data_IF_110685825375
#
_entry.id   IF_110685825375
#
_cell.length_a   1.000
_cell.length_b   1.000
_cell.length_c   1.000
_cell.angle_alpha   90.00
_cell.angle_beta   90.00
_cell.angle_gamma   90.00
#
_symmetry.space_group_name_H-M   'P 1'
#
loop_
_entity.id
_entity.type
_entity.pdbx_description
1 polymer ?
#
# COMPACT_ATOMS: atom_id res chain seq x y z
N UNK A 1 -8.17 -14.57 9.83
CA UNK A 1 -7.30 -14.64 11.20
C UNK A 1 -6.06 -14.31 11.11
N UNK A 2 -5.40 -13.73 11.92
CA UNK A 2 -3.80 -13.48 11.77
C UNK A 2 -3.42 -14.41 13.56
N UNK A 3 -2.60 -14.80 13.04
CA UNK A 3 -1.37 -15.62 14.40
C UNK A 3 0.02 -15.00 14.46
N UNK A 4 0.49 -15.10 15.82
CA UNK A 4 1.94 -15.33 15.62
C UNK A 4 2.82 -16.69 14.56
N UNK A 5 3.97 -15.78 14.09
CA UNK A 5 4.75 -17.13 13.40
C UNK A 5 4.54 -17.17 12.11
N UNK A 6 3.56 -16.25 11.42
CA UNK A 6 2.80 -16.20 10.06
C UNK A 6 2.44 -15.00 9.79
N UNK A 7 2.79 -14.58 8.55
CA UNK A 7 1.77 -13.67 7.47
C UNK A 7 0.63 -13.98 7.50
N UNK A 8 -0.44 -13.52 7.50
CA UNK A 8 -1.21 -13.27 6.01
C UNK A 8 -1.09 -12.37 5.33
N UNK A 9 -1.59 -13.21 3.72
CA UNK A 9 -1.82 -12.10 3.20
C UNK A 9 -3.24 -12.46 1.96
N UNK A 10 -3.48 -11.12 1.72
CA UNK A 10 -4.59 -10.80 0.85
C UNK A 10 -4.52 -9.94 -0.39
N UNK A 11 -5.06 -10.53 -1.01
CA UNK A 11 -4.51 -9.71 -3.01
C UNK A 11 -5.86 -9.28 -3.18
N UNK A 12 -6.13 -8.04 -3.76
CA UNK A 12 -7.32 -7.39 -4.66
C UNK A 12 -6.08 -7.07 -6.01
N UNK A 13 -7.14 -7.66 -6.69
CA UNK A 13 -7.23 -7.37 -8.23
C UNK A 13 -7.99 -6.11 -8.64
N UNK A 14 -7.36 -4.83 -9.50
CA UNK A 14 -7.88 -3.74 -9.66
C UNK A 14 -7.53 -3.29 -11.07
N UNK A 15 -8.47 -2.68 -11.99
CA UNK A 15 -8.24 -2.00 -12.98
C UNK A 15 -7.74 -0.52 -13.04
N UNK A 16 -7.99 -0.07 -11.48
CA UNK A 16 -8.39 1.33 -11.29
C UNK A 16 -8.70 2.25 -11.71
N UNK A 17 -10.31 1.72 -11.81
CA UNK A 17 -11.08 2.64 -12.70
C UNK A 17 -10.76 3.06 -13.86
N UNK A 18 -10.69 2.15 -15.12
CA UNK A 18 -10.36 2.17 -16.12
C UNK A 18 -11.73 2.73 -16.93
N UNK A 19 -11.35 3.73 -17.53
CA UNK A 19 -12.83 4.35 -18.39
C UNK A 19 -13.72 5.29 -17.78
N UNK A 20 -13.66 5.38 -16.29
CA UNK A 20 -14.43 6.18 -15.58
C UNK A 20 -13.95 7.76 -15.70
N UNK A 21 -14.78 8.70 -14.88
CA UNK A 21 -14.05 9.76 -14.43
C UNK A 21 -13.23 9.66 -13.48
N UNK A 22 -12.84 8.36 -12.63
CA UNK A 22 -11.77 8.46 -11.18
C UNK A 22 -11.02 7.44 -12.02
N UNK A 23 -10.67 7.76 -13.34
CA UNK A 23 -9.38 6.27 -13.95
C UNK A 23 -8.17 7.17 -13.49
N UNK A 24 -7.39 6.14 -12.35
CA UNK A 24 -5.99 6.60 -12.08
C UNK A 24 -4.52 5.64 -12.83
N UNK A 25 -4.19 6.34 -13.35
CA UNK A 25 -3.10 5.91 -14.34
C UNK A 25 -1.54 5.58 -13.67
N UNK A 26 -1.47 6.52 -13.14
CA UNK A 26 -0.53 7.58 -12.50
C UNK A 26 -0.39 7.34 -11.27
N UNK A 27 -0.05 6.88 -10.07
CA UNK A 27 -0.42 7.19 -8.75
C UNK A 27 0.64 8.41 -7.84
N UNK A 28 -0.11 8.75 -6.80
CA UNK A 28 -0.05 9.85 -6.07
C UNK A 28 0.65 9.06 -4.57
N UNK A 29 -0.56 8.81 -4.77
CA UNK A 29 -0.63 8.61 -2.50
C UNK A 29 -2.26 6.91 -2.35
N UNK A 30 -1.38 6.41 -1.82
CA UNK A 30 -2.37 4.89 -1.88
C UNK A 30 -2.29 4.81 -0.52
N UNK A 31 -4.10 4.64 -0.07
CA UNK A 31 -4.56 4.71 0.99
C UNK A 31 -5.21 2.76 1.26
N UNK A 32 -4.24 1.93 2.31
CA UNK A 32 -5.20 0.76 2.53
C UNK A 32 -6.27 1.76 3.93
N UNK A 33 -7.21 1.73 3.66
CA UNK A 33 -8.52 1.42 4.89
C UNK A 33 -8.55 0.26 5.47
N UNK A 34 -8.29 0.17 6.80
CA UNK A 34 -8.69 -1.25 7.00
C UNK A 34 -9.32 -1.08 8.94
N UNK A 35 -10.05 -2.35 8.79
CA UNK A 35 -10.79 -2.99 10.28
C UNK A 35 -9.86 -4.23 10.34
N UNK A 36 -9.33 -3.88 11.75
CA UNK A 36 -8.95 -4.89 12.13
C UNK A 36 -8.85 -5.47 14.23
N UNK A 37 -8.96 -5.96 14.30
CA UNK A 37 -8.84 -6.66 15.93
C UNK A 37 -7.72 -7.00 16.18
N UNK A 38 -6.98 -7.36 17.30
CA UNK A 38 -5.60 -7.72 17.97
C UNK A 38 -5.95 -7.84 19.55
N UNK A 39 -4.74 -8.85 19.36
CA UNK A 39 -4.93 -8.83 20.74
C UNK A 39 -4.35 -8.79 21.79
N UNK A 40 -3.11 -7.38 21.29
CA UNK A 40 -2.41 -6.65 21.37
C UNK A 40 -1.95 -5.87 20.13
N UNK A 41 -2.59 -4.56 20.15
CA UNK A 41 -2.33 -3.91 18.71
C UNK A 41 -1.14 -3.37 18.14
N UNK A 42 -0.41 -2.79 19.09
CA UNK A 42 1.37 -2.83 19.13
C UNK A 42 2.00 -3.53 18.55
N UNK A 43 1.84 -4.76 18.30
CA UNK A 43 2.55 -6.03 17.93
C UNK A 43 2.00 -6.45 16.42
N UNK A 44 1.00 -5.74 15.90
CA UNK A 44 0.68 -5.52 14.32
C UNK A 44 1.23 -5.37 13.64
N UNK A 45 2.21 -5.47 12.39
CA UNK A 45 2.47 -4.68 11.48
C UNK A 45 1.81 -4.68 9.54
N UNK A 46 1.50 -4.53 9.18
CA UNK A 46 1.15 -4.15 8.05
C UNK A 46 1.82 -3.64 6.89
N UNK A 47 1.93 -4.31 5.98
CA UNK A 47 2.50 -3.76 4.66
C UNK A 47 1.21 -4.08 3.25
N UNK A 48 1.72 -2.73 2.27
CA UNK A 48 0.88 -3.39 1.23
C UNK A 48 1.85 -2.97 0.25
N UNK A 49 1.85 -4.06 -0.73
CA UNK A 49 2.85 -4.14 -2.20
C UNK A 49 1.86 -3.73 -3.42
N UNK A 50 2.88 -3.10 -4.09
CA UNK A 50 2.13 -2.75 -5.55
C UNK A 50 2.21 -4.19 -6.43
N UNK A 51 1.29 -3.45 -7.61
CA UNK A 51 1.27 -4.50 -8.67
C UNK A 51 3.19 -3.98 -9.37
N UNK A 52 3.82 -3.27 -8.81
CA UNK A 52 4.81 -3.07 -9.77
C UNK A 52 6.17 -3.69 -8.79
N UNK A 53 5.58 -3.85 -7.69
CA UNK A 53 6.46 -4.48 -6.78
C UNK A 53 6.88 -3.52 -5.36
N UNK A 54 6.85 -2.76 -5.67
CA UNK A 54 7.12 -1.95 -4.42
C UNK A 54 6.11 -1.98 -2.92
N UNK A 55 6.83 -2.90 -2.15
CA UNK A 55 6.36 -2.82 -1.02
C UNK A 55 6.77 -2.04 -0.15
N UNK A 56 5.32 -1.32 0.62
CA UNK A 56 5.30 -0.24 1.53
C UNK A 56 4.95 -0.88 3.13
N UNK A 57 5.90 0.12 4.23
CA UNK A 57 5.66 -0.73 5.47
C UNK A 57 4.69 0.47 6.02
N UNK A 58 3.11 0.08 6.27
CA UNK A 58 2.03 1.11 6.53
C UNK A 58 1.52 1.11 8.34
N UNK A 59 1.78 -0.07 8.95
CA UNK A 59 2.12 -0.44 10.04
C UNK A 59 3.43 -0.78 10.85
N UNK A 60 4.19 -0.05 11.42
CA UNK A 60 5.27 -0.54 12.09
C UNK A 60 5.07 -1.22 13.97
N UNK A 61 5.54 -2.27 14.34
CA UNK A 61 5.69 -2.07 15.33
C UNK A 61 5.82 -1.44 16.06
N UNK A 62 4.97 -1.47 17.36
CA UNK A 62 5.02 0.28 18.64
C UNK A 62 5.00 -0.38 19.43
N UNK A 63 5.98 -0.87 20.33
CA UNK A 63 6.43 -1.34 21.41
C UNK A 63 5.43 -1.06 22.61
N UNK A 64 5.29 0.33 22.95
CA UNK A 64 4.24 1.04 24.01
C UNK A 64 3.03 0.86 23.97
N UNK A 65 2.67 0.35 22.33
CA UNK A 65 0.81 0.20 21.83
C UNK A 65 0.57 -1.07 22.60
N UNK A 66 0.06 -1.02 24.53
CA UNK A 66 -0.51 -1.98 25.07
C UNK A 66 -1.59 -2.32 24.96
N UNK A 67 -2.26 -1.55 24.05
CA UNK A 67 -3.85 -1.99 23.34
C UNK A 67 -4.45 -3.51 23.05
N UNK A 68 -5.04 -3.65 24.09
CA UNK A 68 -5.96 -5.10 23.96
C UNK A 68 -7.33 -5.56 23.65
N UNK A 69 -8.06 -4.05 23.81
CA UNK A 69 -9.61 -3.75 23.41
C UNK A 69 -9.85 -3.48 22.20
N UNK A 70 -8.94 -2.21 21.52
CA UNK A 70 -9.14 -1.58 19.96
C UNK A 70 -8.12 -1.86 19.38
N UNK A 71 -9.01 -2.41 18.33
CA UNK A 71 -7.97 -2.42 16.90
C UNK A 71 -7.72 -1.16 15.66
N UNK A 72 -8.21 -1.32 15.00
CA UNK A 72 -8.51 -0.62 14.15
C UNK A 72 -9.40 -0.28 13.61
N UNK A 73 -10.35 0.65 13.45
CA UNK A 73 -11.81 0.89 12.37
C UNK A 73 -11.57 1.23 11.58
N UNK A 74 -11.94 0.77 10.27
CA UNK A 74 -11.95 2.03 9.31
C UNK A 74 -10.44 2.83 9.04
N UNK A 75 -9.53 2.60 9.60
CA UNK A 75 -8.15 3.35 9.86
C UNK A 75 -7.76 3.55 8.02
N UNK A 76 -7.49 4.75 7.73
CA UNK A 76 -7.04 4.84 6.50
C UNK A 76 -5.07 4.97 6.68
N UNK A 77 -4.31 3.97 6.62
CA UNK A 77 -3.06 3.87 6.83
C UNK A 77 -2.71 4.38 5.09
N UNK A 78 -1.76 5.12 4.76
CA UNK A 78 -1.18 5.69 3.61
C UNK A 78 0.00 5.97 3.42
N UNK A 79 0.53 5.39 2.06
CA UNK A 79 1.73 5.47 1.76
C UNK A 79 1.98 6.11 0.06
N UNK A 80 3.33 6.84 -0.39
CA UNK A 80 4.03 7.54 -1.28
C UNK A 80 5.13 7.01 -1.95
N UNK A 81 5.15 6.04 -1.29
CA UNK A 81 6.49 5.04 -1.53
C UNK A 81 6.11 4.94 -3.30
N UNK A 82 5.16 4.48 -3.84
CA UNK A 82 4.60 4.08 -4.94
C UNK A 82 4.14 5.31 -6.11
N UNK A 83 4.69 6.32 -5.59
CA UNK A 83 4.32 8.01 -6.46
C UNK A 83 4.98 7.14 -7.72
N UNK A 84 4.20 7.44 -8.56
CA UNK A 84 4.46 7.33 -10.07
C UNK A 84 4.17 5.88 -11.12
N UNK A 85 3.96 4.80 -9.51
CA UNK A 85 4.16 3.65 -10.64
C UNK A 85 2.36 2.97 -11.63
N UNK A 86 2.15 2.44 -11.87
CA UNK A 86 0.97 1.45 -12.60
C UNK A 86 0.12 1.25 -12.00
N UNK A 87 -0.91 1.29 -10.97
CA UNK A 87 -1.61 0.91 -10.50
C UNK A 87 -2.76 -0.58 -10.92
N UNK A 88 -2.65 -0.44 -11.87
CA UNK A 88 -3.60 -1.47 -12.57
C UNK A 88 -3.08 -3.08 -12.52
N UNK A 89 -3.58 -4.07 -11.74
CA UNK A 89 -3.12 -5.60 -11.44
C UNK A 89 -3.36 -5.89 -9.86
N UNK A 90 -2.58 -6.64 -9.23
CA UNK A 90 -2.37 -6.87 -8.43
C UNK A 90 -1.91 -6.48 -7.06
N UNK A 91 -2.91 -5.77 -6.23
CA UNK A 91 -2.13 -5.50 -4.64
C UNK A 91 -1.98 -6.53 -3.76
N UNK A 92 -0.97 -6.45 -2.77
CA UNK A 92 -0.99 -7.29 -1.59
C UNK A 92 -1.19 -6.77 -0.28
N UNK A 93 -1.75 -6.98 -0.03
CA UNK A 93 -1.60 -6.77 1.84
C UNK A 93 -1.05 -7.71 2.49
N UNK A 94 0.04 -7.84 3.01
CA UNK A 94 0.14 -8.37 4.48
C UNK A 94 0.02 -8.23 6.04
N UNK A 95 -0.66 -8.83 6.67
CA UNK A 95 -0.81 -8.68 7.85
C UNK A 95 0.28 -9.79 8.90
N UNK A 96 1.14 -9.03 10.05
CA UNK A 96 1.87 -10.38 10.89
C UNK A 96 2.24 -9.50 12.40
N UNK A 97 2.22 -10.39 13.36
CA UNK A 97 2.09 -10.07 14.77
C UNK A 97 3.92 -10.09 14.80
N UNK A 98 4.78 -9.59 15.07
CA UNK A 98 5.71 -8.79 15.47
C UNK A 98 6.06 -8.96 16.98
N UNK A 99 6.03 -10.26 17.26
CA UNK A 99 5.98 -10.80 18.72
C UNK A 99 6.85 -11.59 19.29
N UNK A 100 7.66 -11.83 20.65
CA UNK A 100 7.74 -13.44 21.23
C UNK A 100 6.48 -13.96 21.81
N UNK A 101 5.55 -13.08 21.88
CA UNK A 101 4.48 -14.03 22.92
C UNK A 101 3.27 -14.06 22.24
N UNK A 102 2.68 -15.03 22.31
CA UNK A 102 1.41 -15.86 21.40
C UNK A 102 0.41 -14.54 20.95
N UNK A 103 0.45 -14.05 20.02
CA UNK A 103 -0.77 -13.04 19.65
C UNK A 103 -1.31 -13.39 18.06
N UNK A 104 -3.07 -13.09 18.15
CA UNK A 104 -4.07 -13.08 17.61
C UNK A 104 -4.70 -12.04 17.58
N UNK A 105 -5.71 -12.46 16.42
CA UNK A 105 -6.31 -11.06 15.56
C UNK A 105 -6.93 -11.37 14.27
N UNK A 106 -7.82 -10.63 13.79
CA UNK A 106 -8.75 -10.53 12.56
C UNK A 106 -8.37 -9.28 12.10
N UNK A 107 -8.38 -9.33 10.77
CA UNK A 107 -9.04 -8.87 9.71
C UNK A 107 -10.11 -8.82 9.48
N UNK A 108 -10.70 -7.36 9.47
CA UNK A 108 -11.84 -7.78 9.19
C UNK A 108 -12.64 -7.42 7.77
N UNK A 109 -12.23 -6.22 7.48
CA UNK A 109 -12.03 -5.31 6.43
C UNK A 109 -11.11 -4.64 5.98
N UNK A 110 -11.35 -4.80 4.36
CA UNK A 110 -9.92 -4.00 4.21
C UNK A 110 -10.14 -3.37 2.45
N UNK A 111 -10.05 -2.26 2.04
CA UNK A 111 -10.18 -1.70 1.02
C UNK A 111 -8.99 -0.40 0.14
N UNK A 112 -8.75 -0.47 -0.23
CA UNK A 112 -7.60 0.67 -1.51
C UNK A 112 -8.44 1.41 -2.13
N UNK A 113 -7.82 2.84 -1.66
CA UNK A 113 -7.66 4.29 -2.26
C UNK A 113 -7.02 4.16 -3.11
N UNK A 114 -7.18 4.85 -3.97
CA UNK A 114 -5.66 5.41 -5.04
C UNK A 114 -5.96 6.59 -5.39
N UNK A 115 -5.05 7.25 -5.13
CA UNK A 115 -4.90 8.94 -5.67
C UNK A 115 -4.26 9.36 -6.50
N UNK A 116 -4.56 10.01 -7.79
CA UNK A 116 -3.19 10.10 -8.86
C UNK A 116 -3.86 10.89 -9.76
N UNK A 117 -3.60 10.53 -10.92
CA UNK A 117 -3.91 11.18 -12.04
C UNK A 117 -3.73 10.50 -13.45
N UNK A 118 -5.09 10.99 -14.12
CA UNK A 118 -5.19 9.88 -15.46
C UNK A 118 -4.00 9.94 -16.61
N UNK A 119 -3.35 11.18 -16.78
CA UNK A 119 -2.79 11.57 -17.37
C UNK A 119 -0.87 12.27 -16.83
N UNK A 120 0.34 11.83 -17.64
CA UNK A 120 1.24 11.44 -16.87
C UNK A 120 1.85 13.50 -16.16
N UNK A 121 2.00 13.18 -14.77
CA UNK A 121 2.44 14.58 -13.91
C UNK A 121 3.26 14.47 -14.31
N UNK A 122 4.03 14.60 -15.16
CA UNK A 122 5.89 15.30 -15.40
C UNK A 122 6.20 15.51 -16.86
N UNK A 123 4.97 15.88 -17.90
CA UNK A 123 5.08 15.83 -18.77
C UNK A 123 5.92 16.95 -19.32
N UNK A 124 5.91 18.04 -18.06
CA UNK A 124 6.58 19.14 -18.55
C UNK A 124 7.69 19.54 -17.70
N UNK A 125 8.05 18.52 -16.45
CA UNK A 125 8.87 18.44 -15.99
C UNK A 125 10.27 18.03 -16.13
N UNK A 126 11.50 18.58 -16.23
CA UNK A 126 12.57 18.33 -16.67
C UNK A 126 13.38 17.79 -15.11
N UNK A 127 13.71 16.14 -14.78
CA UNK A 127 14.75 15.83 -13.84
C UNK A 127 15.82 16.87 -13.57
N UNK A 128 15.97 17.39 -12.17
CA UNK A 128 17.18 17.55 -12.06
C UNK A 128 18.28 16.93 -11.59
N UNK A 129 17.95 15.70 -11.90
CA UNK A 129 19.47 14.49 -12.13
C UNK A 129 18.75 13.70 -12.77
N UNK A 130 19.92 12.44 -13.49
CA UNK A 130 19.31 11.35 -14.10
C UNK A 130 18.79 10.38 -13.07
N UNK A 131 19.54 10.02 -11.46
CA UNK A 131 19.01 9.38 -10.47
C UNK A 131 17.95 9.55 -9.53
N UNK A 132 17.17 10.96 -9.90
CA UNK A 132 16.07 11.37 -9.23
C UNK A 132 14.96 10.29 -9.22
N UNK A 133 14.34 10.41 -8.52
CA UNK A 133 13.14 9.21 -8.55
C UNK A 133 12.00 9.85 -9.66
N UNK A 134 11.89 11.18 -10.11
CA UNK A 134 11.48 11.68 -11.66
C UNK A 134 11.87 10.94 -12.92
N UNK A 135 13.64 11.23 -12.86
CA UNK A 135 14.48 10.41 -14.07
C UNK A 135 13.45 9.02 -14.14
N UNK A 136 14.07 8.58 -13.10
CA UNK A 136 13.51 6.96 -12.95
C UNK A 136 12.12 6.40 -13.44
N UNK A 137 11.22 7.31 -13.03
CA UNK A 137 9.88 7.01 -13.23
C UNK A 137 9.34 7.15 -14.79
N UNK A 138 9.88 8.82 -15.31
CA UNK A 138 10.20 9.06 -16.67
C UNK A 138 10.39 7.78 -17.67
N UNK A 139 11.67 7.70 -17.74
CA UNK A 139 12.28 6.58 -18.29
C UNK A 139 11.30 5.32 -18.42
N UNK A 140 10.43 5.03 -16.95
CA UNK A 140 9.99 3.29 -16.93
C UNK A 140 8.74 3.58 -18.06
N UNK A 141 7.88 4.73 -17.69
CA UNK A 141 6.78 5.14 -18.49
C UNK A 141 7.26 5.07 -20.07
N UNK A 142 8.18 6.03 -20.48
CA UNK A 142 8.64 6.07 -21.97
C UNK A 142 9.48 4.56 -22.19
N UNK A 143 9.97 3.45 -22.12
CA UNK A 143 10.43 2.57 -22.44
C UNK A 143 8.79 1.69 -23.00
N UNK A 144 7.58 1.80 -21.56
CA UNK A 144 6.48 1.04 -21.83
C UNK A 144 5.46 1.28 -22.74
N UNK A 145 5.56 2.70 -23.32
CA UNK A 145 4.85 3.14 -24.18
C UNK A 145 5.19 2.93 -26.25
N UNK A 146 6.90 1.75 -25.83
CA UNK A 146 7.04 1.78 -26.93
C UNK A 146 7.16 0.09 -27.14
N UNK A 147 6.35 -0.38 -26.30
CA UNK A 147 6.05 -1.70 -26.14
C UNK A 147 4.47 -1.85 -26.72
#
# INVERSE_FOLDING_TARGET
>A
PIYSGRSLFLELKTDACKGSNTEVNYLEHVQAVISANASRRGDLELFVTSPMGTRSMILSRRANDDDHRDGFTKWPFMTTHSWGEYPHGVWKLEARFNSAQPRSGWLIEWSLVLHGTKEAPYRTLSPASPHSKLAIVKKAHEDKKMQ
#
